data_IF_128028165380
#
_entry.id   IF_128028165380
#
_cell.length_a   1.000
_cell.length_b   1.000
_cell.length_c   1.000
_cell.angle_alpha   90.00
_cell.angle_beta   90.00
_cell.angle_gamma   90.00
#
_symmetry.space_group_name_H-M   'P 1'
#
loop_
_entity.id
_entity.type
_entity.pdbx_description
1 polymer ?
#
# COMPACT_ATOMS: atom_id res chain seq x y z
N UNK A 1 9.73 -8.85 -58.58
CA UNK A 1 8.86 -9.89 -58.06
C UNK A 1 9.31 -9.37 -56.27
N UNK A 2 8.21 -9.01 -55.86
CA UNK A 2 8.27 -8.47 -54.55
C UNK A 2 8.24 -9.34 -52.97
N UNK A 3 8.98 -9.21 -52.33
CA UNK A 3 9.28 -10.30 -51.00
C UNK A 3 9.17 -9.18 -49.91
N UNK A 4 7.93 -9.37 -49.55
CA UNK A 4 7.08 -8.70 -48.34
C UNK A 4 7.56 -9.87 -47.12
N UNK A 5 8.12 -9.59 -46.41
CA UNK A 5 8.64 -9.98 -44.93
C UNK A 5 7.59 -9.36 -44.21
N UNK A 6 6.49 -10.28 -43.78
CA UNK A 6 5.52 -9.99 -42.83
C UNK A 6 6.41 -10.24 -41.59
N UNK A 7 6.84 -9.65 -40.43
CA UNK A 7 7.62 -9.87 -39.29
C UNK A 7 6.01 -9.59 -38.33
N UNK A 8 5.34 -10.98 -38.08
CA UNK A 8 4.61 -10.42 -37.01
C UNK A 8 5.26 -10.50 -35.69
N UNK A 9 5.64 -9.82 -35.31
CA UNK A 9 6.34 -9.75 -33.78
C UNK A 9 5.19 -10.16 -32.89
N UNK A 10 5.04 -11.48 -31.99
CA UNK A 10 4.46 -11.80 -31.27
C UNK A 10 4.94 -10.75 -30.01
N UNK A 11 3.48 -9.82 -29.70
CA UNK A 11 3.35 -9.27 -28.29
C UNK A 11 2.65 -9.90 -27.07
N UNK A 12 4.20 -11.30 -26.85
CA UNK A 12 3.41 -11.40 -25.67
C UNK A 12 3.28 -10.85 -24.18
N UNK A 13 1.30 -10.42 -24.40
CA UNK A 13 0.72 -10.14 -23.51
C UNK A 13 1.09 -10.39 -21.84
N UNK A 14 2.42 -10.51 -21.01
CA UNK A 14 2.56 -10.76 -19.94
C UNK A 14 1.46 -9.84 -18.88
N UNK A 15 0.03 -9.97 -19.03
CA UNK A 15 -0.66 -9.72 -18.31
C UNK A 15 -0.55 -10.76 -16.82
N UNK A 16 0.02 -10.40 -16.34
CA UNK A 16 0.36 -11.17 -14.38
C UNK A 16 -1.09 -9.79 -14.26
N UNK A 17 -2.38 -10.80 -13.91
CA UNK A 17 -4.01 -10.05 -13.24
C UNK A 17 -3.59 -9.67 -11.97
N UNK A 18 -2.89 -8.31 -12.07
CA UNK A 18 -2.82 -7.61 -10.92
C UNK A 18 -3.69 -7.99 -9.72
N UNK A 19 -3.70 -8.12 -8.53
CA UNK A 19 -4.86 -7.77 -7.83
C UNK A 19 -5.53 -6.57 -7.66
N UNK A 20 -7.04 -6.76 -7.54
CA UNK A 20 -7.35 -5.83 -8.18
C UNK A 20 -8.15 -5.41 -6.02
N UNK A 21 -7.28 -4.87 -5.39
CA UNK A 21 -7.63 -4.64 -3.84
C UNK A 21 -9.15 -4.58 -3.39
N UNK A 22 -10.34 -5.00 -2.91
CA UNK A 22 -11.38 -3.79 -2.74
C UNK A 22 -10.95 -1.98 -2.24
N UNK A 23 -11.59 -1.08 -2.67
CA UNK A 23 -11.18 0.22 -1.98
C UNK A 23 -12.20 -0.49 -0.54
N UNK A 24 -11.38 0.37 0.54
CA UNK A 24 -12.24 0.53 1.94
C UNK A 24 -13.88 1.23 1.41
N UNK A 25 -14.78 0.48 1.93
CA UNK A 25 -15.81 1.22 1.92
C UNK A 25 -16.04 2.07 3.53
N UNK A 26 -16.19 3.34 3.96
CA UNK A 26 -16.40 4.05 4.34
C UNK A 26 -17.95 3.99 5.66
N UNK A 27 -18.54 2.89 4.80
CA UNK A 27 -19.87 2.74 5.50
C UNK A 27 -20.08 1.62 6.05
N UNK A 28 -18.55 0.64 6.35
CA UNK A 28 -18.45 -0.60 7.14
C UNK A 28 -18.59 0.35 8.55
N UNK A 29 -17.77 1.14 8.76
CA UNK A 29 -17.72 1.42 10.26
C UNK A 29 -16.63 1.20 11.18
N UNK A 30 -15.64 1.50 11.87
CA UNK A 30 -15.01 1.50 12.57
C UNK A 30 -15.45 0.20 13.25
N UNK A 31 -13.66 -0.71 13.22
CA UNK A 31 -13.84 -2.20 14.28
C UNK A 31 -12.18 -1.53 14.63
N UNK A 32 -12.14 -1.75 15.61
CA UNK A 32 -10.73 -2.06 16.48
C UNK A 32 -9.64 -2.53 16.01
N UNK A 33 -9.50 -3.63 14.86
CA UNK A 33 -8.57 -4.04 14.26
C UNK A 33 -8.50 -3.11 12.94
N UNK A 34 -8.84 -2.60 12.79
CA UNK A 34 -9.16 -1.73 11.54
C UNK A 34 -8.24 -1.09 11.19
N UNK A 35 -6.85 -1.09 10.04
CA UNK A 35 -5.96 -0.52 9.67
C UNK A 35 -5.89 -0.47 8.38
N UNK A 36 -6.26 0.74 7.82
CA UNK A 36 -6.14 1.58 6.92
C UNK A 36 -5.01 2.04 6.04
N UNK A 37 -4.48 1.50 5.12
CA UNK A 37 -3.35 2.45 4.06
C UNK A 37 -4.25 3.36 2.83
N UNK A 38 -3.80 4.39 2.64
CA UNK A 38 -3.91 5.17 1.65
C UNK A 38 -3.25 5.77 0.84
N UNK A 39 -3.51 6.00 -0.25
CA UNK A 39 -2.40 6.45 -1.37
C UNK A 39 -3.36 7.89 -2.08
N UNK A 40 -2.44 8.99 -2.47
CA UNK A 40 -3.28 10.19 -3.12
C UNK A 40 -1.89 10.59 -3.53
N UNK A 41 -2.24 10.16 -5.48
CA UNK A 41 -1.29 10.59 -6.43
C UNK A 41 -1.94 12.57 -7.02
N UNK A 42 -1.54 13.34 -6.91
CA UNK A 42 -1.63 14.84 -6.60
C UNK A 42 -1.30 15.76 -7.66
N UNK A 43 -1.32 15.69 -8.85
CA UNK A 43 -0.48 16.03 -10.04
C UNK A 43 -0.50 17.33 -9.85
N UNK A 44 -1.63 17.77 -9.24
CA UNK A 44 -2.01 19.79 -9.68
C UNK A 44 -0.85 20.15 -8.41
N UNK A 45 -0.98 19.91 -7.15
CA UNK A 45 -0.29 20.03 -6.08
C UNK A 45 1.80 19.14 -6.38
N UNK A 46 1.94 18.22 -7.13
CA UNK A 46 2.85 17.52 -7.74
C UNK A 46 3.20 16.56 -6.44
N UNK A 47 2.40 16.56 -5.49
CA UNK A 47 2.46 15.27 -4.59
C UNK A 47 2.24 14.08 -4.57
N UNK A 48 3.25 13.39 -3.70
CA UNK A 48 2.37 11.88 -3.52
C UNK A 48 2.86 11.79 -1.82
N UNK A 49 1.24 11.14 -1.56
CA UNK A 49 0.98 11.10 0.00
C UNK A 49 0.78 9.81 0.15
N UNK A 50 1.43 8.66 1.20
CA UNK A 50 0.77 7.44 1.72
C UNK A 50 0.34 8.42 2.90
N UNK A 51 -0.56 7.95 3.19
CA UNK A 51 -1.12 7.74 4.81
C UNK A 51 -1.69 6.07 5.35
N UNK A 52 -1.44 6.18 6.53
CA UNK A 52 -1.58 5.12 7.07
C UNK A 52 -2.86 5.56 8.69
N UNK A 53 -3.79 4.70 9.13
CA UNK A 53 -4.33 4.93 9.15
C UNK A 53 -5.15 3.77 10.28
N UNK A 54 -5.65 4.51 11.36
CA UNK A 54 -6.98 3.76 12.26
C UNK A 54 -8.27 3.90 11.94
N UNK A 55 -8.76 2.83 12.17
CA UNK A 55 -10.43 3.51 12.03
C UNK A 55 -11.04 4.98 12.57
N UNK A 56 -10.32 5.51 13.63
CA UNK A 56 -10.48 6.90 14.22
C UNK A 56 -9.95 7.83 13.52
N UNK A 57 -9.18 7.96 12.98
CA UNK A 57 -8.28 9.02 12.53
C UNK A 57 -8.54 8.85 10.88
N UNK A 58 -9.69 8.59 10.50
CA UNK A 58 -9.71 8.30 8.53
C UNK A 58 -9.47 9.63 7.90
N UNK A 59 -8.69 9.54 6.78
CA UNK A 59 -8.45 10.74 5.91
C UNK A 59 -9.50 11.67 5.56
N UNK A 60 -9.79 13.52 5.82
CA UNK A 60 -10.76 14.15 5.58
C UNK A 60 -10.85 14.36 3.74
N UNK A 61 -9.10 14.44 3.12
CA UNK A 61 -9.38 14.13 2.08
C UNK A 61 -9.19 13.42 1.11
N UNK A 62 -9.76 13.45 -0.11
CA UNK A 62 -9.70 12.18 -1.29
C UNK A 62 -8.23 11.42 -1.32
N UNK A 63 -8.66 10.11 -0.79
CA UNK A 63 -7.71 9.14 -0.94
C UNK A 63 -8.41 7.92 -1.88
N UNK A 64 -7.54 7.11 -2.55
CA UNK A 64 -7.93 6.10 -2.65
C UNK A 64 -7.21 4.69 -0.86
N UNK A 65 -8.64 4.08 -0.33
CA UNK A 65 -7.96 3.75 0.76
C UNK A 65 -8.30 2.28 0.68
N UNK A 66 -7.29 1.16 1.34
CA UNK A 66 -7.89 -0.11 1.57
C UNK A 66 -7.16 -0.67 2.93
N UNK A 67 -8.39 -1.39 3.56
CA UNK A 67 -8.57 -2.23 4.92
C UNK A 67 -6.92 -3.27 4.75
N UNK A 68 -5.65 -3.12 5.11
CA UNK A 68 -4.91 -4.15 4.86
C UNK A 68 -5.32 -5.49 5.75
N UNK A 69 -6.09 -5.88 5.76
CA UNK A 69 -6.72 -6.92 6.55
C UNK A 69 -7.38 -8.02 5.11
N UNK A 70 -7.88 -6.76 4.25
CA UNK A 70 -8.67 -7.79 3.47
C UNK A 70 -7.31 -7.82 1.93
N UNK A 71 -6.12 -7.17 2.79
CA UNK A 71 -4.88 -7.59 2.02
C UNK A 71 -4.27 -9.26 2.01
N UNK A 72 -5.01 -9.39 2.99
CA UNK A 72 -4.73 -11.10 3.24
C UNK A 72 -5.46 -12.35 2.76
N UNK A 73 -4.93 -13.67 2.78
CA UNK A 73 -5.85 -14.51 2.58
C UNK A 73 -5.85 -15.19 3.74
N UNK A 74 -6.67 -15.91 4.86
CA UNK A 74 -6.68 -16.65 5.68
C UNK A 74 -6.96 -18.35 4.98
N UNK A 75 -5.93 -19.60 5.68
CA UNK A 75 -6.37 -20.84 5.16
C UNK A 75 -7.32 -21.28 5.85
N UNK A 76 -8.28 -21.80 5.03
CA UNK A 76 -9.80 -22.28 5.23
C UNK A 76 -9.59 -23.51 6.13
N UNK A 77 -10.17 -23.31 7.14
CA UNK A 77 -10.19 -24.29 8.30
C UNK A 77 -8.91 -24.41 9.12
N UNK A 78 -8.12 -23.22 9.36
CA UNK A 78 -6.91 -23.20 10.20
C UNK A 78 -6.65 -22.09 10.30
N UNK A 79 -5.91 -21.83 11.44
CA UNK A 79 -5.33 -20.32 11.95
C UNK A 79 -3.93 -19.74 11.65
N UNK A 80 -3.89 -20.17 9.84
CA UNK A 80 -2.85 -19.68 9.34
C UNK A 80 -3.19 -18.53 8.10
N UNK A 81 -2.11 -17.63 7.91
CA UNK A 81 -2.09 -16.91 6.86
C UNK A 81 -2.09 -17.98 5.71
N UNK A 82 -2.71 -17.87 4.87
CA UNK A 82 -2.39 -18.44 3.10
C UNK A 82 -1.53 -17.72 2.32
N UNK A 83 -2.01 -16.48 2.02
CA UNK A 83 -1.16 -15.65 1.22
C UNK A 83 -1.27 -14.19 1.61
N UNK A 84 -0.65 -13.10 1.21
CA UNK A 84 -0.53 -11.52 1.26
C UNK A 84 -0.63 -11.42 -0.37
N UNK A 85 -1.30 -10.13 -0.34
CA UNK A 85 -1.57 -9.68 -1.71
C UNK A 85 -1.27 -8.24 -1.77
N UNK A 86 -0.22 -7.98 -2.48
CA UNK A 86 0.15 -6.52 -2.95
C UNK A 86 -0.62 -5.46 -3.92
N UNK A 87 -0.93 -4.33 -3.57
CA UNK A 87 -1.32 -3.83 -4.66
C UNK A 87 -0.43 -2.22 -5.36
N UNK A 88 -0.65 -2.41 -6.16
CA UNK A 88 0.70 -2.03 -7.48
C UNK A 88 -0.19 -0.93 -8.12
N UNK A 89 0.55 0.43 -8.15
CA UNK A 89 -0.09 1.95 -7.95
C UNK A 89 1.31 2.50 -8.87
N UNK A 90 0.62 3.24 -10.19
CA UNK A 90 1.61 3.90 -10.81
C UNK A 90 0.71 4.77 -10.84
N UNK A 91 2.05 6.64 -10.59
CA UNK A 91 1.42 7.47 -10.46
C UNK A 91 2.51 8.41 -11.48
N UNK A 92 1.91 9.10 -12.41
CA UNK A 92 2.89 10.11 -12.96
C UNK A 92 2.76 11.56 -12.73
N UNK A 93 3.62 12.15 -12.04
CA UNK A 93 3.22 13.33 -11.38
C UNK A 93 4.40 14.32 -11.81
N UNK A 94 3.94 15.43 -13.02
CA UNK A 94 4.51 16.07 -13.57
C UNK A 94 5.57 15.01 -14.77
N UNK A 95 7.17 15.53 -14.04
CA UNK A 95 8.21 14.45 -15.09
C UNK A 95 8.53 13.16 -14.72
N UNK A 96 8.07 13.13 -12.74
CA UNK A 96 8.33 11.89 -11.93
C UNK A 96 7.81 10.58 -12.56
N UNK A 97 8.00 9.85 -12.64
CA UNK A 97 7.03 8.29 -12.49
C UNK A 97 7.54 7.82 -11.41
N UNK A 98 6.20 7.66 -10.71
CA UNK A 98 6.25 6.48 -9.30
C UNK A 98 5.81 5.69 -9.05
N UNK A 99 6.25 4.29 -8.43
CA UNK A 99 5.65 2.98 -8.89
C UNK A 99 5.66 2.62 -7.15
N UNK A 100 4.02 2.48 -6.97
CA UNK A 100 3.64 2.51 -5.29
C UNK A 100 3.57 1.32 -5.37
N UNK A 101 4.07 0.34 -4.20
CA UNK A 101 3.68 -0.90 -3.76
C UNK A 101 3.60 -1.34 -2.64
N UNK A 102 2.07 -1.68 -2.04
CA UNK A 102 1.47 -1.45 -0.89
C UNK A 102 1.09 -2.82 -0.63
N UNK A 103 1.69 -3.11 0.83
CA UNK A 103 1.44 -4.32 1.03
C UNK A 103 1.69 -4.78 2.66
N UNK A 104 0.54 -5.78 2.96
CA UNK A 104 -0.06 -5.63 3.96
C UNK A 104 1.51 -6.83 4.76
N UNK A 105 1.22 -6.28 6.58
CA UNK A 105 2.54 -6.93 7.09
C UNK A 105 1.67 -7.60 8.23
N UNK A 106 0.76 -8.72 7.87
CA UNK A 106 0.86 -9.90 8.74
C UNK A 106 0.95 -9.81 10.70
N UNK A 107 0.64 -9.66 11.23
CA UNK A 107 1.09 -9.80 12.78
C UNK A 107 1.65 -11.16 13.19
N UNK A 108 1.18 -11.77 12.61
CA UNK A 108 2.01 -13.16 12.71
C UNK A 108 1.46 -14.14 11.45
N UNK A 109 2.07 -15.29 11.03
CA UNK A 109 1.55 -16.15 9.92
C UNK A 109 0.43 -16.94 10.80
N UNK A 110 0.85 -17.48 12.21
CA UNK A 110 -0.39 -18.26 13.04
C UNK A 110 -1.04 -17.16 13.91
N UNK A 111 -2.42 -17.02 13.36
CA UNK A 111 -3.46 -16.58 14.34
C UNK A 111 -3.74 -16.26 15.69
N UNK A 112 -3.16 -17.59 16.22
CA UNK A 112 -3.07 -17.98 17.88
C UNK A 112 -1.55 -17.24 17.88
N UNK A 113 -0.79 -16.68 17.78
CA UNK A 113 0.26 -15.93 18.10
C UNK A 113 0.52 -14.53 18.60
N UNK A 114 1.67 -13.96 19.19
CA UNK A 114 1.64 -13.47 20.03
C UNK A 114 0.84 -12.04 19.75
N UNK A 115 0.75 -11.93 18.16
CA UNK A 115 0.02 -10.39 17.62
C UNK A 115 -1.11 -10.39 17.08
N UNK A 116 -1.57 -12.14 17.00
CA UNK A 116 -3.19 -12.40 16.70
C UNK A 116 -3.38 -11.88 15.17
N UNK A 117 -5.04 -12.17 14.83
CA UNK A 117 -5.16 -11.81 13.09
C UNK A 117 -4.45 -10.49 12.84
N UNK A 118 -4.55 -9.79 13.93
CA UNK A 118 -3.84 -8.25 13.47
C UNK A 118 -3.19 -7.85 11.46
N UNK A 119 -3.39 -6.96 11.29
CA UNK A 119 -2.54 -6.89 9.80
C UNK A 119 -2.63 -5.52 9.64
N UNK A 120 -0.73 -4.74 9.54
CA UNK A 120 -0.42 -3.37 9.56
C UNK A 120 -0.01 -3.74 8.25
N UNK A 121 0.23 -2.22 7.94
CA UNK A 121 0.65 -1.71 6.46
C UNK A 121 2.29 -1.37 6.35
N UNK A 122 2.45 -1.60 5.03
CA UNK A 122 3.84 -1.42 4.59
C UNK A 122 3.84 -1.29 3.40
N UNK A 123 4.82 -0.23 2.70
CA UNK A 123 4.76 0.32 1.48
C UNK A 123 6.32 0.29 0.56
N UNK A 124 6.91 0.16 -0.32
CA UNK A 124 7.75 0.46 -1.07
C UNK A 124 7.07 1.35 -2.07
N UNK A 125 8.22 2.46 -2.38
CA UNK A 125 7.92 3.71 -3.66
C UNK A 125 9.46 3.43 -4.02
N UNK A 126 9.37 3.25 -5.45
CA UNK A 126 10.02 3.42 -6.31
C UNK A 126 10.37 5.01 -7.31
N UNK A 127 10.80 6.13 -7.31
CA UNK A 127 11.23 6.99 -8.37
C UNK A 127 11.58 6.99 -9.61
N UNK A 128 11.21 6.85 -11.32
CA UNK A 128 12.02 6.89 -12.22
C UNK A 128 12.79 5.45 -11.68
N UNK A 129 12.36 4.31 -10.90
CA UNK A 129 13.06 3.29 -11.34
C UNK A 129 14.18 3.16 -9.84
N UNK A 130 14.33 4.34 -9.13
CA UNK A 130 15.12 4.57 -8.38
C UNK A 130 14.37 4.10 -7.02
N UNK A 131 14.47 3.38 -6.21
CA UNK A 131 13.58 2.68 -4.81
C UNK A 131 14.26 4.01 -3.75
N UNK A 132 12.90 4.85 -3.61
CA UNK A 132 13.03 6.21 -2.37
C UNK A 132 12.68 5.18 -1.11
N UNK A 133 11.83 4.62 -0.75
CA UNK A 133 11.24 4.28 0.59
C UNK A 133 11.01 3.01 0.58
N UNK A 134 11.26 2.06 1.44
CA UNK A 134 11.05 0.79 1.70
C UNK A 134 10.74 0.63 3.45
N UNK A 135 9.68 0.66 4.02
CA UNK A 135 9.07 0.38 5.21
C UNK A 135 8.48 -0.01 5.23
N UNK A 136 7.80 -0.93 6.62
CA UNK A 136 6.23 -1.06 7.13
C UNK A 136 5.94 -0.20 8.02
N UNK A 137 4.57 0.71 7.67
CA UNK A 137 4.53 1.73 8.51
C UNK A 137 4.25 1.24 10.52
N UNK A 138 3.47 0.26 10.41
CA UNK A 138 3.59 -0.46 11.38
C UNK A 138 4.03 -2.12 11.23
N UNK A 139 4.50 -2.62 12.81
CA UNK A 139 4.26 -4.22 12.98
C UNK A 139 4.39 -4.51 14.47
N UNK A 140 4.38 -5.34 14.54
CA UNK A 140 3.70 -5.87 16.21
C UNK A 140 4.64 -5.26 17.18
N UNK A 141 3.98 -4.78 18.20
CA UNK A 141 4.82 -3.99 19.53
C UNK A 141 5.73 -3.10 18.84
N UNK A 142 5.58 -2.38 17.50
CA UNK A 142 6.19 -1.42 17.05
C UNK A 142 5.66 0.16 18.44
N UNK A 143 6.67 0.50 18.73
CA UNK A 143 6.60 2.29 19.80
C UNK A 143 6.38 3.21 18.86
N UNK A 144 6.45 3.20 17.76
CA UNK A 144 6.56 4.37 16.84
C UNK A 144 5.40 3.69 14.98
N UNK A 145 5.01 4.85 14.59
CA UNK A 145 4.24 4.34 13.84
C UNK A 145 4.17 5.21 12.78
N UNK A 146 4.17 4.66 11.29
CA UNK A 146 4.58 5.84 10.26
C UNK A 146 3.58 6.05 10.07
N UNK A 147 2.92 7.47 10.34
CA UNK A 147 1.13 7.89 9.94
C UNK A 147 1.32 8.36 8.27
N UNK A 148 2.44 8.63 7.58
CA UNK A 148 2.77 9.19 6.70
C UNK A 148 4.18 9.50 5.90
N UNK A 149 3.81 9.14 4.47
CA UNK A 149 4.84 9.46 3.25
C UNK A 149 4.78 10.35 2.74
N UNK A 150 5.26 11.92 2.54
CA UNK A 150 5.26 12.49 1.38
C UNK A 150 5.79 12.69 1.17
N UNK A 151 5.78 12.72 -0.25
CA UNK A 151 7.14 13.10 -1.72
C UNK A 151 6.40 14.06 -2.83
N UNK A 152 7.37 15.51 -2.85
CA UNK A 152 6.60 16.20 -3.02
C UNK A 152 8.47 16.38 -4.81
N UNK A 153 7.39 16.12 -5.80
CA UNK A 153 8.40 16.47 -7.23
C UNK A 153 9.93 17.29 -7.17
N UNK A 154 10.16 18.39 -6.21
CA UNK A 154 10.84 18.98 -5.80
C UNK A 154 11.51 18.76 -4.89
N UNK A 155 11.70 17.50 -4.30
CA UNK A 155 12.18 17.11 -3.00
C UNK A 155 12.77 15.78 -3.64
N UNK A 156 14.33 15.41 -3.78
CA UNK A 156 15.11 14.10 -3.63
C UNK A 156 14.28 12.93 -2.48
N UNK A 157 14.37 13.19 -1.23
CA UNK A 157 13.68 12.42 -0.12
C UNK A 157 12.24 12.44 0.48
N UNK A 158 11.71 11.30 0.81
CA UNK A 158 10.47 11.47 1.47
C UNK A 158 10.38 12.47 2.73
N UNK A 159 8.74 12.86 2.96
CA UNK A 159 9.11 13.35 4.58
C UNK A 159 8.21 12.33 4.99
N UNK A 160 8.83 11.61 5.96
CA UNK A 160 8.19 10.44 7.04
C UNK A 160 7.94 10.99 8.16
N UNK A 161 6.81 11.08 8.81
CA UNK A 161 5.59 11.45 9.98
C UNK A 161 5.44 10.38 10.48
N UNK A 162 6.67 9.84 12.00
CA UNK A 162 5.99 9.07 12.67
C UNK A 162 4.94 9.82 13.96
N UNK A 163 4.23 8.39 14.18
CA UNK A 163 3.58 9.00 15.71
C UNK A 163 3.95 8.19 16.42
N UNK A 164 4.19 8.29 18.25
CA UNK A 164 4.07 7.01 19.34
C UNK A 164 2.79 6.51 18.80
N UNK A 165 2.61 4.94 19.65
CA UNK A 165 1.58 4.23 19.47
C UNK A 165 -0.27 4.46 20.17
N UNK A 166 0.28 5.20 20.94
CA UNK A 166 -0.63 5.73 21.67
C UNK A 166 -1.32 7.16 21.51
N UNK A 167 -0.59 7.27 19.87
CA UNK A 167 -0.94 9.20 19.48
C UNK A 167 -1.56 8.27 18.28
N UNK A 168 -1.49 7.26 18.03
CA UNK A 168 -2.08 7.07 16.41
C UNK A 168 -3.26 6.25 16.70
N UNK A 169 -3.52 5.40 17.67
CA UNK A 169 -5.21 4.62 18.60
C UNK A 169 -5.81 5.36 19.61
N UNK A 170 -5.61 7.56 19.11
CA UNK A 170 -6.60 7.85 19.62
C UNK A 170 -7.52 8.73 19.08
#
# INVERSE_FOLDING_TARGET
MKIIFVFCIFFFCNQAFAFEAPQYDRSRGPTDDLNIIGLECNENMKVLEIGYFSAYNLPTKSMELWDTFDLKKNKKDSDYVESVYEIIRICDIGKDQYIVKIRPVPGNWNLNGRCGARTYGGASIMKNDVLIFDENFEECESEKIISKVRISTDQNDPVITKLDHKEFYK
#
